data_IF_707358574047
#
_entry.id   IF_707358574047
#
_cell.length_a   1.000
_cell.length_b   1.000
_cell.length_c   1.000
_cell.angle_alpha   90.00
_cell.angle_beta   90.00
_cell.angle_gamma   90.00
#
_symmetry.space_group_name_H-M   'P 1'
#
loop_
_entity.id
_entity.type
_entity.pdbx_description
1 polymer ?
#
# COMPACT_ATOMS: atom_id res chain seq x y z
N UNK A 1 -25.61 10.66 24.77
CA UNK A 1 -25.20 11.27 23.37
C UNK A 1 -24.70 10.02 22.45
N UNK A 2 -25.16 9.29 21.65
CA UNK A 2 -24.71 8.26 21.00
C UNK A 2 -23.44 8.60 20.23
N UNK A 3 -22.67 7.98 20.41
CA UNK A 3 -21.10 7.52 19.53
C UNK A 3 -21.82 6.68 18.61
N UNK A 4 -21.70 7.26 17.12
CA UNK A 4 -22.35 6.52 16.16
C UNK A 4 -20.97 5.32 15.53
N UNK A 5 -20.87 4.17 16.14
CA UNK A 5 -20.09 3.30 15.41
C UNK A 5 -20.36 3.07 14.26
N UNK A 6 -18.98 3.64 13.68
CA UNK A 6 -18.49 3.49 12.13
C UNK A 6 -18.74 2.09 11.72
N UNK A 7 -19.65 1.27 11.43
CA UNK A 7 -19.81 0.20 10.93
C UNK A 7 -18.65 -0.38 10.21
N UNK A 8 -17.57 -1.09 10.78
CA UNK A 8 -17.06 -1.94 10.52
C UNK A 8 -17.21 -2.67 9.31
N UNK A 9 -16.44 -2.66 7.50
CA UNK A 9 -17.19 -3.68 6.70
C UNK A 9 -16.79 -4.87 7.11
N UNK A 10 -17.78 -5.81 6.14
CA UNK A 10 -17.12 -7.09 6.84
C UNK A 10 -16.05 -7.53 6.10
N UNK A 11 -15.74 -8.76 6.62
CA UNK A 11 -14.63 -9.18 6.19
C UNK A 11 -14.48 -10.18 4.84
N UNK A 12 -15.90 -10.25 4.55
CA UNK A 12 -16.16 -10.77 3.03
C UNK A 12 -15.82 -9.89 2.27
N UNK A 13 -16.72 -8.62 2.51
CA UNK A 13 -16.39 -7.52 1.45
C UNK A 13 -14.41 -7.58 1.11
N UNK A 14 -13.86 -7.21 1.90
CA UNK A 14 -12.58 -6.76 1.92
C UNK A 14 -11.89 -7.77 0.82
N UNK A 15 -12.16 -9.39 1.21
CA UNK A 15 -11.80 -10.60 0.43
C UNK A 15 -12.54 -10.85 -1.06
N UNK A 16 -13.47 -10.26 -1.13
CA UNK A 16 -13.94 -10.08 -2.75
C UNK A 16 -13.24 -9.32 -3.40
N UNK A 17 -13.42 -7.82 -2.63
CA UNK A 17 -12.45 -6.97 -3.20
C UNK A 17 -10.91 -7.85 -3.83
N UNK A 18 -10.26 -8.14 -2.73
CA UNK A 18 -8.82 -8.96 -2.79
C UNK A 18 -9.04 -9.83 -3.85
N UNK A 19 -9.72 -10.68 -4.03
CA UNK A 19 -9.63 -11.62 -5.44
C UNK A 19 -10.22 -10.75 -6.39
N UNK A 20 -11.19 -9.71 -6.72
CA UNK A 20 -11.02 -8.98 -7.74
C UNK A 20 -9.96 -8.17 -8.21
N UNK A 21 -9.33 -7.81 -7.29
CA UNK A 21 -7.54 -7.03 -8.16
C UNK A 21 -6.85 -7.46 -8.14
N UNK A 22 -6.66 -9.22 -7.38
CA UNK A 22 -5.50 -9.82 -7.40
C UNK A 22 -5.85 -10.58 -9.25
N UNK A 23 -7.34 -10.71 -9.51
CA UNK A 23 -7.26 -11.27 -10.62
C UNK A 23 -6.97 -10.21 -12.08
N UNK A 24 -7.31 -9.02 -11.63
CA UNK A 24 -6.88 -7.81 -12.41
C UNK A 24 -5.64 -7.55 -12.73
N UNK A 25 -5.06 -7.76 -11.58
CA UNK A 25 -3.29 -7.31 -11.31
C UNK A 25 -2.79 -8.37 -11.98
N UNK A 26 -2.86 -9.71 -11.93
CA UNK A 26 -2.37 -10.57 -12.61
C UNK A 26 -2.79 -10.82 -14.14
N UNK A 27 -3.70 -10.97 -14.80
CA UNK A 27 -4.34 -10.92 -16.42
C UNK A 27 -4.06 -9.61 -16.88
N UNK A 28 -4.09 -8.57 -16.53
CA UNK A 28 -4.03 -7.14 -17.15
C UNK A 28 -2.46 -6.73 -17.31
N UNK A 29 -1.53 -6.95 -15.88
CA UNK A 29 -0.46 -6.47 -16.07
C UNK A 29 0.68 -7.55 -15.80
N UNK A 30 0.61 -8.71 -15.78
CA UNK A 30 1.37 -10.31 -15.82
C UNK A 30 2.59 -9.94 -14.48
N UNK A 31 1.32 -9.62 -13.20
CA UNK A 31 2.56 -9.56 -11.85
C UNK A 31 2.27 -10.47 -11.39
N UNK A 32 2.54 -11.75 -10.97
CA UNK A 32 2.16 -12.39 -9.92
C UNK A 32 1.75 -11.94 -8.71
N UNK A 33 0.68 -12.13 -7.90
CA UNK A 33 0.67 -11.81 -6.50
C UNK A 33 0.83 -13.59 -5.70
N UNK A 34 1.63 -13.35 -4.87
CA UNK A 34 2.21 -14.98 -4.35
C UNK A 34 1.80 -14.67 -2.73
N UNK A 35 0.83 -15.41 -1.82
CA UNK A 35 0.14 -16.02 -0.87
C UNK A 35 1.58 -16.91 -0.22
N UNK A 36 2.53 -15.97 0.94
CA UNK A 36 3.71 -16.98 0.84
C UNK A 36 3.84 -16.39 2.58
N UNK A 37 4.83 -17.23 3.42
CA UNK A 37 5.29 -16.56 4.51
C UNK A 37 6.33 -15.63 4.39
N UNK A 38 6.11 -14.25 4.74
CA UNK A 38 6.94 -13.06 4.25
C UNK A 38 7.89 -13.23 5.91
N UNK A 39 8.40 -13.20 5.79
CA UNK A 39 10.25 -12.53 6.89
C UNK A 39 9.19 -11.36 7.75
N UNK A 40 9.18 -11.74 8.93
CA UNK A 40 9.04 -10.64 10.62
C UNK A 40 10.03 -9.66 10.24
N UNK A 41 9.47 -8.60 10.66
CA UNK A 41 8.69 -7.97 10.75
C UNK A 41 7.44 -7.06 9.37
N UNK A 42 7.65 -7.67 8.44
CA UNK A 42 7.58 -7.47 7.11
C UNK A 42 5.58 -8.15 6.67
N UNK A 43 5.16 -7.50 6.42
CA UNK A 43 2.98 -8.04 6.19
C UNK A 43 3.33 -8.19 4.39
N UNK A 44 4.04 -7.53 3.74
CA UNK A 44 4.03 -7.94 1.97
C UNK A 44 5.70 -7.58 1.49
N UNK A 45 5.91 -7.68 0.19
CA UNK A 45 6.98 -7.10 -0.47
C UNK A 45 7.20 -6.97 -1.90
N UNK A 46 7.82 -6.84 -2.35
CA UNK A 46 7.61 -6.47 -4.00
C UNK A 46 9.51 -6.71 -4.83
N UNK A 47 9.67 -6.88 -5.38
CA UNK A 47 10.45 -6.78 -6.49
C UNK A 47 10.55 -6.40 -8.17
N UNK A 48 9.03 -5.66 -8.02
CA UNK A 48 8.92 -4.82 -9.10
C UNK A 48 8.69 -5.72 -10.40
N UNK A 49 8.17 -6.96 -10.46
CA UNK A 49 7.55 -8.37 -11.27
C UNK A 49 6.86 -9.14 -10.76
N UNK A 50 6.77 -9.17 -9.10
CA UNK A 50 6.21 -9.66 -8.31
C UNK A 50 5.64 -8.86 -6.84
N UNK A 51 4.15 -8.97 -6.41
CA UNK A 51 4.01 -8.86 -5.00
C UNK A 51 4.32 -10.19 -4.25
N UNK A 52 4.46 -9.93 -3.13
CA UNK A 52 4.29 -10.89 -1.74
C UNK A 52 3.56 -10.73 -0.86
N UNK A 53 2.32 -10.98 -0.19
CA UNK A 53 1.37 -10.88 0.84
C UNK A 53 1.85 -12.04 2.06
N UNK A 54 1.69 -11.68 3.06
CA UNK A 54 2.18 -12.65 4.01
C UNK A 54 0.26 -13.50 4.52
N UNK A 55 0.43 -14.90 4.67
CA UNK A 55 -0.84 -15.69 4.95
C UNK A 55 -1.34 -15.00 6.07
N UNK A 56 -0.59 -14.56 7.33
CA UNK A 56 -1.38 -14.86 8.59
C UNK A 56 -2.13 -12.61 8.23
N UNK A 57 -2.29 -12.03 7.36
CA UNK A 57 -3.05 -10.87 6.99
C UNK A 57 -4.68 -10.88 7.10
N UNK A 58 -5.00 -10.04 7.89
CA UNK A 58 -6.43 -9.92 7.05
C UNK A 58 -6.76 -9.55 5.99
N UNK A 59 -8.23 -10.09 5.37
CA UNK A 59 -8.30 -9.55 4.22
C UNK A 59 -8.34 -8.00 3.81
N UNK A 60 -9.02 -7.36 5.10
CA UNK A 60 -8.44 -5.90 4.68
C UNK A 60 -7.11 -5.41 5.03
N UNK A 61 -6.19 -6.49 5.40
CA UNK A 61 -4.86 -5.77 5.29
C UNK A 61 -4.08 -5.88 4.16
N UNK A 62 -4.78 -7.35 3.91
CA UNK A 62 -3.99 -7.66 2.43
C UNK A 62 -4.92 -6.98 1.63
N UNK A 63 -6.02 -6.97 1.43
CA UNK A 63 -6.19 -6.03 0.12
C UNK A 63 -5.37 -4.72 -0.11
N UNK A 64 -5.50 -4.14 1.18
CA UNK A 64 -4.59 -2.73 1.06
C UNK A 64 -3.15 -2.68 0.89
N UNK A 65 -2.08 -3.92 1.21
CA UNK A 65 -1.05 -4.58 0.75
C UNK A 65 -0.80 -4.82 -0.74
N UNK A 66 -2.04 -5.58 -1.34
CA UNK A 66 -1.32 -5.89 -2.73
C UNK A 66 -1.67 -4.41 -3.48
N UNK A 67 -2.50 -3.58 -3.21
CA UNK A 67 -3.23 -2.52 -4.06
C UNK A 67 -2.06 -1.37 -3.79
N UNK A 68 -1.48 -1.47 -2.58
CA UNK A 68 -0.26 -0.22 -2.21
C UNK A 68 1.22 -0.62 -2.69
N UNK A 69 1.26 -2.33 -3.03
CA UNK A 69 2.52 -2.59 -3.57
C UNK A 69 2.75 -2.46 -4.98
N UNK A 70 1.43 -2.81 -5.49
CA UNK A 70 0.76 -2.29 -6.92
C UNK A 70 1.63 -0.62 -7.52
N UNK A 71 0.56 -0.02 -6.46
CA UNK A 71 1.26 1.24 -6.63
C UNK A 71 2.83 1.44 -6.84
N UNK A 72 3.58 0.94 -5.72
CA UNK A 72 5.48 0.82 -6.19
C UNK A 72 5.70 -0.03 -6.87
N UNK A 73 5.01 -1.10 -7.36
CA UNK A 73 5.53 -1.55 -8.59
C UNK A 73 5.53 -0.94 -9.95
N UNK A 74 4.26 0.10 -9.96
CA UNK A 74 4.59 1.24 -11.09
C UNK A 74 5.89 2.35 -11.13
N UNK A 75 5.93 3.07 -9.62
CA UNK A 75 6.90 3.27 -9.20
C UNK A 75 8.26 3.17 -9.44
N UNK A 76 8.58 1.78 -8.93
CA UNK A 76 9.91 1.22 -9.15
C UNK A 76 10.13 0.62 -10.85
N UNK A 77 9.34 0.42 -11.71
CA UNK A 77 9.31 0.30 -13.02
C UNK A 77 9.38 1.70 -13.80
N UNK A 78 9.18 2.56 -12.88
CA UNK A 78 9.09 3.83 -13.98
C UNK A 78 10.35 4.62 -13.54
N UNK A 79 10.84 4.62 -12.35
CA UNK A 79 11.82 6.01 -11.88
C UNK A 79 12.84 4.83 -10.72
N UNK A 80 13.93 4.96 -11.05
CA UNK A 80 15.11 4.90 -10.42
C UNK A 80 15.53 5.67 -9.06
N UNK A 81 14.88 6.87 -8.94
CA UNK A 81 14.70 7.41 -7.59
C UNK A 81 13.78 6.90 -6.67
N UNK A 82 12.68 6.39 -7.76
CA UNK A 82 11.28 5.64 -6.38
C UNK A 82 12.03 4.64 -6.18
N UNK A 83 13.06 3.90 -6.85
CA UNK A 83 13.34 2.59 -5.75
C UNK A 83 14.34 2.91 -5.10
N UNK A 84 15.37 4.16 -4.96
CA UNK A 84 16.08 4.84 -3.37
C UNK A 84 15.05 5.24 -2.54
N UNK A 85 14.00 5.75 -3.10
CA UNK A 85 12.93 6.09 -1.91
C UNK A 85 12.42 4.79 -1.34
N UNK A 86 11.85 3.65 -1.88
CA UNK A 86 11.08 2.59 -1.55
C UNK A 86 11.78 1.96 -0.82
N UNK A 87 13.20 1.74 -0.75
CA UNK A 87 14.50 1.34 0.26
C UNK A 87 15.01 1.89 0.94
N UNK A 88 14.46 3.74 1.30
CA UNK A 88 15.12 4.70 2.32
C UNK A 88 14.90 3.14 3.95
N UNK A 89 15.65 3.51 4.68
CA UNK A 89 16.00 3.14 6.10
C UNK A 89 15.11 4.10 6.81
N UNK A 90 14.00 4.29 7.90
CA UNK A 90 13.98 4.87 9.12
C UNK A 90 14.97 5.85 9.72
N UNK A 91 14.95 6.82 9.20
CA UNK A 91 15.86 8.35 9.98
C UNK A 91 14.95 8.64 10.90
N UNK A 92 15.21 9.07 11.92
CA UNK A 92 14.87 10.60 12.77
C UNK A 92 15.34 12.09 12.09
N UNK A 93 16.81 12.07 11.37
CA UNK A 93 17.04 13.16 11.47
C UNK A 93 16.73 13.36 9.56
N UNK A 94 15.56 12.78 9.05
CA UNK A 94 15.27 12.95 7.98
C UNK A 94 14.85 15.17 7.53
N UNK A 95 15.22 15.74 6.99
CA UNK A 95 14.53 17.08 6.51
C UNK A 95 13.39 17.18 6.10
N UNK A 96 13.04 18.03 6.66
CA UNK A 96 11.06 18.24 5.86
C UNK A 96 11.35 18.35 4.78
N UNK A 97 11.88 18.79 3.47
CA UNK A 97 12.19 18.14 2.05
C UNK A 97 11.98 16.93 2.20
N UNK A 98 12.41 15.97 2.40
CA UNK A 98 12.77 14.50 2.47
C UNK A 98 11.17 13.85 2.98
N UNK A 99 10.82 14.31 3.73
CA UNK A 99 9.65 14.38 4.80
C UNK A 99 8.34 14.16 3.11
N UNK A 100 8.64 15.39 2.74
CA UNK A 100 7.43 15.66 1.99
C UNK A 100 7.82 15.23 0.84
N UNK A 101 9.05 14.56 0.33
CA UNK A 101 9.50 13.79 -0.62
C UNK A 101 9.10 12.10 -0.47
N UNK A 102 9.18 12.12 0.95
CA UNK A 102 8.06 10.37 1.26
C UNK A 102 6.93 10.43 1.24
N UNK A 103 6.07 11.66 1.49
CA UNK A 103 4.92 11.56 1.52
C UNK A 103 3.83 11.36 0.10
N UNK A 104 5.13 12.47 -0.91
CA UNK A 104 4.42 12.16 -2.05
C UNK A 104 4.62 10.88 -2.60
N UNK A 105 5.88 10.23 -2.52
CA UNK A 105 5.86 9.49 -3.35
C UNK A 105 5.11 8.15 -2.26
N UNK A 106 4.67 7.85 -1.06
CA UNK A 106 3.30 6.97 -0.66
C UNK A 106 2.06 7.38 -0.89
N UNK A 107 1.96 9.09 -1.19
CA UNK A 107 0.45 9.42 -1.40
C UNK A 107 0.60 8.69 -3.40
N UNK A 108 1.24 8.85 -4.24
CA UNK A 108 1.46 8.62 -5.41
C UNK A 108 0.82 7.19 -5.64
N UNK A 109 1.83 6.13 -4.66
CA UNK A 109 1.29 4.94 -4.61
C UNK A 109 -0.22 4.68 -4.18
N UNK A 110 -0.97 5.13 -3.51
CA UNK A 110 -1.99 4.83 -3.05
C UNK A 110 -3.15 5.28 -4.15
N UNK A 111 -2.66 6.61 -4.74
CA UNK A 111 -3.61 7.67 -5.76
C UNK A 111 -3.34 6.17 -7.09
N UNK A 112 -2.48 5.08 -7.74
CA UNK A 112 -2.58 4.45 -8.27
C UNK A 112 -3.21 3.60 -7.63
N UNK A 113 -3.07 3.18 -6.59
CA UNK A 113 -3.94 1.83 -5.86
C UNK A 113 -5.53 2.45 -5.86
N UNK A 114 -6.01 3.32 -6.22
CA UNK A 114 -7.40 3.81 -6.42
C UNK A 114 -8.22 3.96 -7.72
N UNK A 115 -6.68 4.02 -8.92
CA UNK A 115 -6.87 4.00 -10.08
C UNK A 115 -7.04 2.74 -10.03
N UNK A 116 -6.44 1.46 -9.49
CA UNK A 116 -6.42 0.07 -9.86
C UNK A 116 -7.50 -0.04 -9.29
N UNK A 117 -8.39 0.07 -8.36
CA UNK A 117 -9.40 -0.39 -8.15
C UNK A 117 -10.64 0.67 -8.92
N UNK A 118 -11.02 1.10 -9.28
CA UNK A 118 -11.50 1.45 -10.72
C UNK A 118 -11.30 1.15 -11.12
N UNK A 119 -10.33 0.66 -12.42
CA UNK A 119 -10.00 -0.62 -13.42
C UNK A 119 -10.91 -1.57 -13.17
N UNK A 120 -10.34 -1.93 -11.84
CA UNK A 120 -11.36 -3.35 -11.61
C UNK A 120 -12.46 -3.26 -11.47
N UNK A 121 -13.96 -2.09 -10.90
CA UNK A 121 -14.53 -2.14 -10.94
C UNK A 121 -14.87 -1.74 -9.27
N UNK A 122 -13.91 -2.15 -8.55
CA UNK A 122 -13.93 -1.88 -7.56
C UNK A 122 -14.28 0.07 -6.74
N UNK A 123 -15.63 0.19 -6.16
CA UNK A 123 -15.68 1.93 -6.46
C UNK A 123 -16.20 1.64 -4.95
N UNK A 124 -16.59 1.08 -4.31
CA UNK A 124 -17.22 1.31 -3.14
C UNK A 124 -16.40 1.53 -1.85
N UNK A 125 -14.71 1.37 -1.83
CA UNK A 125 -14.00 1.16 -1.55
C UNK A 125 -13.15 2.68 -1.43
N UNK A 126 -13.33 3.75 -1.95
CA UNK A 126 -12.15 4.62 -2.60
C UNK A 126 -12.18 5.30 -1.28
N UNK A 127 -13.10 5.96 -0.14
CA UNK A 127 -13.05 6.18 1.04
C UNK A 127 -12.38 5.41 2.38
N UNK A 128 -12.49 4.24 1.86
CA UNK A 128 -11.59 3.09 2.88
C UNK A 128 -10.13 3.18 2.68
N UNK A 129 -9.68 3.24 1.08
CA UNK A 129 -8.80 3.37 0.98
C UNK A 129 -7.84 4.94 1.08
N UNK A 130 -8.63 5.42 1.51
CA UNK A 130 -8.02 7.40 1.84
C UNK A 130 -8.03 6.68 3.41
N UNK A 131 -8.59 6.74 4.05
CA UNK A 131 -8.90 6.26 5.23
C UNK A 131 -7.51 5.42 5.72
N UNK A 132 -7.29 4.44 4.94
CA UNK A 132 -6.24 3.28 5.29
C UNK A 132 -4.93 4.04 4.95
N UNK A 133 -4.83 4.80 3.72
CA UNK A 133 -3.66 5.56 3.72
C UNK A 133 -3.26 6.71 4.65
N UNK A 134 -4.05 7.60 4.72
CA UNK A 134 -3.66 8.55 6.04
C UNK A 134 -3.57 7.72 7.42
N UNK A 135 -3.65 6.72 7.47
CA UNK A 135 -3.40 5.51 9.08
C UNK A 135 -1.90 5.53 8.66
N UNK A 136 -1.83 4.57 7.25
CA UNK A 136 -0.46 4.46 6.65
C UNK A 136 0.83 5.52 7.11
N UNK A 137 0.72 6.48 6.56
CA UNK A 137 1.12 7.53 6.57
C UNK A 137 1.43 7.82 7.95
N UNK A 138 0.07 8.36 8.59
CA UNK A 138 0.55 8.38 10.09
C UNK A 138 1.31 7.93 10.80
N UNK A 139 1.21 6.92 10.78
CA UNK A 139 2.05 5.37 11.29
C UNK A 139 3.53 5.37 10.46
N UNK A 140 3.55 5.40 9.68
CA UNK A 140 4.92 6.11 8.41
C UNK A 140 5.79 6.97 9.16
N UNK A 141 5.39 8.11 9.32
CA UNK A 141 5.25 9.48 9.16
C UNK A 141 5.83 9.38 10.82
N UNK A 142 5.06 8.76 12.03
CA UNK A 142 5.48 8.82 13.55
C UNK A 142 6.67 7.57 13.56
N UNK A 143 7.00 6.53 12.74
CA UNK A 143 8.15 5.59 12.71
C UNK A 143 9.25 6.33 12.94
N UNK A 144 9.49 7.27 11.42
CA UNK A 144 10.50 7.87 10.97
C UNK A 144 10.63 9.31 12.08
N UNK A 145 9.66 9.64 12.54
CA UNK A 145 10.55 10.74 13.50
C UNK A 145 10.85 10.42 14.23
N UNK A 146 10.41 8.91 15.38
CA UNK A 146 10.60 8.48 16.70
C UNK A 146 11.04 7.21 16.81
N UNK A 147 11.49 6.98 15.80
CA UNK A 147 11.73 5.50 16.06
C UNK A 147 11.30 4.25 16.73
N UNK A 148 10.00 4.25 16.76
CA UNK A 148 9.18 3.63 17.39
C UNK A 148 7.81 3.20 16.83
N UNK A 149 7.56 2.04 17.14
CA UNK A 149 6.29 1.80 16.55
C UNK A 149 5.54 1.20 17.41
N UNK A 150 4.20 1.67 17.04
CA UNK A 150 3.19 1.69 17.84
C UNK A 150 2.10 0.86 17.35
N UNK A 151 0.22 0.68 17.85
CA UNK A 151 -0.13 0.08 17.28
C UNK A 151 -0.75 0.84 16.32
N UNK A 152 -1.05 -0.04 14.86
CA UNK A 152 -1.06 0.40 13.80
C UNK A 152 -2.89 1.08 13.80
N UNK A 153 -3.49 0.68 14.42
CA UNK A 153 -4.73 1.00 13.98
C UNK A 153 -5.25 2.23 15.01
N UNK A 154 -4.34 2.87 16.25
CA UNK A 154 -4.22 3.98 17.45
C UNK A 154 -4.21 5.12 16.60
N UNK A 155 -3.59 5.06 14.97
CA UNK A 155 -3.71 6.03 13.70
C UNK A 155 -4.70 6.19 13.31
N UNK A 156 -6.12 5.48 13.08
CA UNK A 156 -7.11 5.29 12.24
C UNK A 156 -7.91 6.70 12.19
N UNK A 157 -8.41 6.84 11.35
CA UNK A 157 -9.53 8.04 10.98
C UNK A 157 -10.54 7.61 10.00
N UNK A 158 -11.58 8.03 10.47
CA UNK A 158 -12.56 7.69 9.87
C UNK A 158 -13.32 8.77 8.54
N UNK A 159 -13.30 9.05 7.64
CA UNK A 159 -13.89 9.90 6.53
C UNK A 159 -12.18 11.09 6.49
N UNK A 160 -11.30 10.91 6.26
CA UNK A 160 -9.90 11.82 5.58
C UNK A 160 -10.70 12.20 4.46
N UNK A 161 -9.34 13.20 4.49
CA UNK A 161 -9.54 14.14 2.84
C UNK A 161 -9.65 12.25 1.85
N UNK A 162 -10.45 12.56 0.55
CA UNK A 162 -9.98 11.12 -0.21
C UNK A 162 -8.95 11.91 -1.12
N UNK A 163 -8.15 10.55 -1.58
CA UNK A 163 -7.77 10.98 -2.46
C UNK A 163 -7.83 10.85 -3.77
N UNK A 164 -7.03 11.33 -5.05
CA UNK A 164 -7.44 11.40 -5.95
C UNK A 164 -6.91 10.15 -6.50
N UNK A 165 -7.74 9.71 -8.20
CA UNK A 165 -6.99 8.40 -8.60
C UNK A 165 -5.54 9.19 -9.73
N UNK A 166 -4.34 8.55 -9.87
CA UNK A 166 -3.97 8.70 -10.41
C UNK A 166 -3.79 7.86 -11.97
N UNK A 167 -3.59 8.32 -13.08
CA UNK A 167 -3.45 7.12 -14.34
C UNK A 167 -2.93 6.14 -14.08
N UNK A 168 -3.02 5.14 -14.52
CA UNK A 168 -1.94 4.14 -14.27
C UNK A 168 -1.08 4.24 -15.74
N UNK A 169 -0.04 4.64 -15.58
CA UNK A 169 0.73 4.32 -17.27
C UNK A 169 1.19 2.99 -18.03
N UNK A 170 1.06 3.05 -19.14
CA UNK A 170 1.52 1.81 -19.60
C UNK A 170 3.32 1.24 -18.73
N UNK A 171 3.72 0.35 -18.55
CA UNK A 171 4.99 -0.13 -18.31
C UNK A 171 5.13 -1.68 -18.31
N UNK A 172 6.14 -2.32 -18.08
CA UNK A 172 6.42 -3.53 -18.10
C UNK A 172 7.00 -3.96 -17.17
N UNK A 173 6.46 -4.95 -15.99
CA UNK A 173 7.03 -5.28 -14.86
C UNK A 173 8.63 -5.72 -14.87
N UNK A 174 9.41 -5.40 -14.46
CA UNK A 174 10.51 -5.85 -14.40
C UNK A 174 10.91 -6.21 -12.68
N UNK A 175 11.97 -7.46 -12.49
CA UNK A 175 12.65 -7.62 -11.38
C UNK A 175 13.65 -6.68 -11.05
N UNK A 176 13.78 -6.03 -9.87
CA UNK A 176 15.05 -5.05 -9.71
C UNK A 176 15.70 -4.96 -8.50
N UNK A 177 14.94 -6.42 -7.60
CA UNK A 177 15.71 -7.08 -6.16
C UNK A 177 16.01 -8.24 -6.78
N UNK A 178 17.01 -9.01 -6.12
CA UNK A 178 17.33 -10.40 -6.38
C UNK A 178 17.02 -11.36 -5.05
N UNK A 179 16.83 -10.42 -3.92
CA UNK A 179 16.93 -10.69 -2.61
C UNK A 179 15.28 -10.12 -2.17
N UNK A 180 14.62 -11.09 -1.79
CA UNK A 180 13.08 -10.97 -0.18
C UNK A 180 13.96 -10.18 0.85
N UNK A 181 13.77 -9.43 1.17
CA UNK A 181 14.05 -8.31 2.10
C UNK A 181 12.69 -7.46 3.13
N UNK A 182 11.49 -7.81 3.02
CA UNK A 182 10.26 -7.17 3.22
C UNK A 182 10.13 -5.52 2.38
N UNK A 183 9.26 -4.83 2.25
CA UNK A 183 9.12 -3.29 1.70
C UNK A 183 8.11 -3.09 3.17
N UNK A 184 7.07 -3.56 3.41
CA UNK A 184 5.94 -2.99 4.33
C UNK A 184 5.77 -3.57 5.49
N UNK A 185 5.93 -3.23 6.50
CA UNK A 185 6.29 -3.13 8.08
C UNK A 185 4.91 -2.66 9.04
#
# INVERSE_FOLDING_TARGET
QGMTAATALPEAQFQRAFNTIEQHVEQRYDIPIVITDVVEPFTGDLDGARIQVDYDNSAEDALFIIAHLFGHTIQWNLSESGRTIGNQVPDPNLSEARMQELYQYELDAARYSLALFHAAGVRTLDQWLSDYFHCDWAYLSHFYKHNEKRDFRSFWRTGTTKISPLAIPDFRPQSWKTRWAGIVV
#
